data_IF_985398179851
#
_entry.id   IF_985398179851
#
_cell.length_a   1.000
_cell.length_b   1.000
_cell.length_c   1.000
_cell.angle_alpha   90.00
_cell.angle_beta   90.00
_cell.angle_gamma   90.00
#
_symmetry.space_group_name_H-M   'P 1'
#
loop_
_entity.id
_entity.type
_entity.pdbx_description
1 polymer ?
#
# COMPACT_ATOMS: atom_id res chain seq x y z
N UNK A 1 -32.86 30.87 84.11
CA UNK A 1 -34.46 30.78 83.37
C UNK A 1 -34.19 29.92 82.47
N UNK A 2 -35.18 28.76 82.07
CA UNK A 2 -35.54 28.51 80.77
C UNK A 2 -34.88 27.14 80.21
N UNK A 3 -35.49 25.82 80.68
CA UNK A 3 -35.19 24.65 79.78
C UNK A 3 -36.18 25.56 78.36
N UNK A 4 -35.58 24.40 77.06
CA UNK A 4 -36.78 24.11 76.24
C UNK A 4 -36.35 22.98 74.91
N UNK A 5 -35.72 21.75 75.17
CA UNK A 5 -36.37 21.15 74.37
C UNK A 5 -35.98 20.66 73.06
N UNK A 6 -36.00 19.52 72.40
CA UNK A 6 -36.59 18.68 71.20
C UNK A 6 -35.60 18.98 69.76
N UNK A 7 -35.40 18.01 69.02
CA UNK A 7 -35.79 17.38 67.98
C UNK A 7 -34.65 16.35 67.57
N UNK A 8 -34.99 15.17 68.37
CA UNK A 8 -34.75 13.77 67.56
C UNK A 8 -35.97 14.13 66.18
N UNK A 9 -35.36 13.18 65.10
CA UNK A 9 -36.59 13.11 64.09
C UNK A 9 -36.22 13.80 62.91
N UNK A 10 -35.44 13.77 62.04
CA UNK A 10 -35.32 14.28 60.38
C UNK A 10 -34.51 13.13 60.11
N UNK A 11 -33.23 12.27 60.43
CA UNK A 11 -32.17 12.15 59.72
C UNK A 11 -32.27 10.94 59.18
N UNK A 12 -33.26 9.98 59.19
CA UNK A 12 -33.80 8.70 58.19
C UNK A 12 -34.36 8.88 56.70
N UNK A 13 -34.97 10.22 56.66
CA UNK A 13 -35.46 9.95 54.97
C UNK A 13 -34.27 10.30 53.77
N UNK A 14 -32.88 11.28 53.94
CA UNK A 14 -32.25 11.40 52.83
C UNK A 14 -31.31 9.69 52.68
N UNK A 15 -30.97 8.71 53.56
CA UNK A 15 -30.66 7.80 52.80
C UNK A 15 -31.42 6.74 51.88
N UNK A 16 -33.37 6.93 52.01
CA UNK A 16 -33.76 5.98 51.07
C UNK A 16 -33.38 6.80 49.60
N UNK A 17 -33.19 7.97 49.30
CA UNK A 17 -32.84 8.66 47.94
C UNK A 17 -31.37 7.82 47.02
N UNK A 18 -30.10 7.09 47.45
CA UNK A 18 -29.25 6.75 47.23
C UNK A 18 -28.82 5.74 46.78
N UNK A 19 -29.60 4.53 47.12
CA UNK A 19 -29.59 3.35 46.76
C UNK A 19 -30.24 2.89 45.13
N UNK A 20 -29.30 3.46 44.29
CA UNK A 20 -29.52 3.03 43.05
C UNK A 20 -28.67 1.17 43.50
N UNK A 21 -29.65 0.15 43.55
CA UNK A 21 -28.90 -0.72 42.41
C UNK A 21 -28.13 -0.77 41.57
N UNK A 22 -27.19 -0.68 41.86
CA UNK A 22 -26.06 -1.49 40.73
C UNK A 22 -26.05 -2.40 40.45
N UNK A 23 -26.86 -2.95 39.07
CA UNK A 23 -26.82 -3.98 38.48
C UNK A 23 -25.76 -4.44 37.35
N UNK A 24 -24.75 -5.19 38.09
CA UNK A 24 -23.66 -5.29 37.00
C UNK A 24 -24.26 -6.81 36.10
N UNK A 25 -23.20 -6.48 35.25
CA UNK A 25 -23.32 -7.55 34.43
C UNK A 25 -23.44 -8.77 34.64
N UNK A 26 -24.33 -9.72 33.66
CA UNK A 26 -23.99 -11.30 34.18
C UNK A 26 -23.29 -11.88 33.61
N UNK A 27 -22.15 -13.05 34.48
CA UNK A 27 -21.28 -14.11 33.83
C UNK A 27 -21.79 -14.36 31.96
N UNK A 28 -22.88 -14.61 31.66
CA UNK A 28 -23.56 -15.19 30.89
C UNK A 28 -23.33 -14.41 29.56
N UNK A 29 -23.89 -13.01 29.93
CA UNK A 29 -23.53 -11.59 28.98
C UNK A 29 -22.20 -11.35 28.71
N UNK A 30 -21.51 -11.41 29.33
CA UNK A 30 -19.74 -11.64 29.13
C UNK A 30 -19.75 -11.81 27.91
N UNK A 31 -19.96 -13.56 28.73
CA UNK A 31 -19.72 -14.81 27.62
C UNK A 31 -20.11 -14.94 26.38
N UNK A 32 -21.20 -14.17 26.15
CA UNK A 32 -21.79 -13.80 24.47
C UNK A 32 -21.38 -12.97 23.97
N UNK A 33 -21.17 -11.81 24.38
CA UNK A 33 -20.46 -11.13 24.21
C UNK A 33 -19.00 -11.22 23.46
N UNK A 34 -18.12 -12.03 24.21
CA UNK A 34 -16.79 -12.30 23.66
C UNK A 34 -17.00 -13.60 22.39
N UNK A 35 -17.95 -14.11 22.39
CA UNK A 35 -18.41 -15.31 21.30
C UNK A 35 -18.80 -14.33 20.06
N UNK A 36 -19.34 -13.41 20.18
CA UNK A 36 -19.84 -12.50 19.20
C UNK A 36 -18.84 -11.66 18.72
N UNK A 37 -17.68 -11.37 19.43
CA UNK A 37 -16.51 -10.71 19.10
C UNK A 37 -15.52 -11.42 18.60
N UNK A 38 -15.37 -12.54 19.02
CA UNK A 38 -14.50 -14.19 18.57
C UNK A 38 -14.61 -14.12 16.74
N UNK A 39 -16.13 -14.52 16.90
CA UNK A 39 -16.41 -14.52 15.46
C UNK A 39 -16.67 -12.98 14.35
N UNK A 40 -17.03 -11.78 15.00
CA UNK A 40 -16.48 -10.73 14.09
C UNK A 40 -14.89 -10.71 13.75
N UNK A 41 -13.89 -10.80 14.77
CA UNK A 41 -12.78 -10.69 14.36
C UNK A 41 -12.05 -12.32 13.15
N UNK A 42 -12.77 -13.50 13.24
CA UNK A 42 -12.57 -13.94 12.26
C UNK A 42 -12.52 -13.31 10.57
N UNK A 43 -13.85 -12.97 10.83
CA UNK A 43 -14.67 -12.38 9.56
C UNK A 43 -14.05 -11.27 9.00
N UNK A 44 -13.22 -10.27 9.81
CA UNK A 44 -13.05 -9.05 9.70
C UNK A 44 -11.15 -8.88 9.30
N UNK A 45 -10.37 -10.18 9.44
CA UNK A 45 -9.50 -10.35 9.11
C UNK A 45 -9.10 -10.45 7.58
N UNK A 46 -9.90 -11.03 6.51
CA UNK A 46 -10.12 -11.26 5.49
C UNK A 46 -10.27 -9.89 4.43
N UNK A 47 -11.38 -9.11 5.21
CA UNK A 47 -11.26 -8.24 4.55
C UNK A 47 -10.68 -7.23 4.24
N UNK A 48 -9.71 -7.12 5.83
CA UNK A 48 -9.32 -6.08 6.44
C UNK A 48 -7.93 -6.42 4.99
N UNK A 49 -6.94 -7.81 4.56
CA UNK A 49 -5.89 -7.94 4.49
C UNK A 49 -6.09 -7.66 3.10
N UNK A 50 -7.19 -7.99 2.58
CA UNK A 50 -7.78 -7.58 0.70
C UNK A 50 -8.14 -6.28 0.87
N UNK A 51 -8.26 -5.17 1.92
CA UNK A 51 -8.30 -4.02 1.58
C UNK A 51 -6.57 -3.43 1.60
N UNK A 52 -6.24 -4.15 2.52
CA UNK A 52 -4.40 -3.69 2.47
C UNK A 52 -3.20 -3.93 1.17
N UNK A 53 -3.66 -4.91 0.77
CA UNK A 53 -3.14 -4.97 -0.30
C UNK A 53 -3.84 -4.13 -2.08
N UNK A 54 -4.84 -3.90 -2.21
CA UNK A 54 -5.54 -2.98 -3.02
C UNK A 54 -4.71 -1.36 -2.22
N UNK A 55 -4.60 -1.18 -1.04
CA UNK A 55 -4.12 0.18 -0.62
C UNK A 55 -2.42 -0.17 -0.72
N UNK A 56 -2.00 -0.94 -0.95
CA UNK A 56 -0.65 -1.47 -1.56
C UNK A 56 -0.57 -0.90 -3.19
N UNK A 57 -1.31 -1.88 -3.94
CA UNK A 57 -1.27 -1.95 -5.28
C UNK A 57 -1.84 -0.50 -5.91
N UNK A 58 -2.48 0.35 -5.01
CA UNK A 58 -2.76 1.70 -5.03
C UNK A 58 -1.81 2.92 -5.04
N UNK A 59 -0.64 2.15 -4.23
CA UNK A 59 0.56 3.11 -4.09
C UNK A 59 1.45 2.77 -5.11
N UNK A 60 1.66 1.73 -5.26
CA UNK A 60 2.34 1.22 -6.60
C UNK A 60 1.97 1.39 -7.97
N UNK A 61 0.89 1.43 -8.18
CA UNK A 61 0.26 2.65 -9.62
C UNK A 61 0.92 4.10 -9.27
N UNK A 62 0.91 4.43 -8.16
CA UNK A 62 1.51 5.98 -8.38
C UNK A 62 2.75 6.47 -7.96
N UNK A 63 3.35 5.34 -7.67
CA UNK A 63 4.49 5.22 -7.78
C UNK A 63 5.44 5.34 -8.96
N UNK A 64 4.67 4.32 -10.04
CA UNK A 64 5.24 3.74 -11.10
C UNK A 64 4.47 5.33 -11.97
N UNK A 65 3.72 6.17 -12.17
CA UNK A 65 3.24 7.27 -12.66
C UNK A 65 3.98 8.32 -12.06
N UNK A 66 4.43 8.56 -11.04
CA UNK A 66 5.38 9.30 -10.22
C UNK A 66 6.91 9.16 -11.31
N UNK A 67 7.15 8.70 -10.82
CA UNK A 67 8.50 7.52 -11.87
C UNK A 67 8.49 8.21 -13.34
N UNK A 68 7.31 7.61 -13.98
CA UNK A 68 7.36 7.98 -15.45
C UNK A 68 7.36 9.62 -15.54
N UNK A 69 6.69 10.08 -14.89
CA UNK A 69 6.67 11.84 -14.86
C UNK A 69 7.79 12.38 -14.54
N UNK A 70 8.72 12.07 -13.79
CA UNK A 70 10.41 11.71 -13.91
C UNK A 70 11.22 11.43 -14.45
N UNK A 71 11.00 10.56 -15.52
CA UNK A 71 11.72 9.98 -16.86
C UNK A 71 11.42 11.23 -17.81
N UNK A 72 10.06 11.84 -17.78
CA UNK A 72 9.63 12.47 -18.92
C UNK A 72 10.65 13.69 -18.68
N UNK A 73 10.97 14.34 -17.29
CA UNK A 73 11.28 15.51 -17.35
C UNK A 73 12.72 15.46 -17.08
N UNK A 74 13.41 14.12 -16.86
CA UNK A 74 15.02 13.53 -17.58
C UNK A 74 15.00 13.93 -18.74
N UNK A 75 14.04 13.27 -19.66
CA UNK A 75 14.43 13.36 -21.58
C UNK A 75 14.14 14.79 -21.64
N UNK A 76 13.17 15.68 -21.18
CA UNK A 76 13.02 17.21 -21.83
C UNK A 76 14.84 17.91 -21.26
N UNK A 77 15.24 17.14 -20.31
CA UNK A 77 16.67 18.29 -20.20
C UNK A 77 17.57 17.11 -21.04
N UNK A 78 17.60 15.95 -21.10
CA UNK A 78 18.38 15.08 -21.63
C UNK A 78 18.71 15.06 -23.23
N UNK A 79 17.43 14.76 -23.48
CA UNK A 79 16.85 14.64 -24.76
C UNK A 79 16.96 12.73 -25.30
N UNK A 80 16.84 12.41 -24.07
CA UNK A 80 16.92 10.79 -24.14
C UNK A 80 16.66 10.52 -22.45
N UNK A 81 16.13 9.33 -22.42
CA UNK A 81 15.67 8.23 -21.62
C UNK A 81 16.84 7.74 -20.79
N UNK A 82 17.10 7.11 -19.27
CA UNK A 82 17.95 6.48 -18.73
C UNK A 82 18.31 5.16 -19.35
N UNK A 83 19.55 5.08 -20.06
CA UNK A 83 19.57 3.63 -21.02
C UNK A 83 19.91 2.56 -19.45
N UNK A 84 18.88 1.70 -19.67
CA UNK A 84 19.33 0.45 -18.29
C UNK A 84 20.55 -0.29 -18.72
N UNK A 85 21.30 -0.39 -17.34
CA UNK A 85 22.64 -0.78 -17.32
C UNK A 85 22.36 -2.21 -16.76
N UNK A 86 21.82 -2.62 -16.13
CA UNK A 86 21.34 -3.97 -15.58
C UNK A 86 21.42 -4.30 -13.99
N UNK A 87 21.32 -3.11 -13.69
CA UNK A 87 21.07 -2.77 -12.05
C UNK A 87 20.03 -2.46 -11.59
N UNK A 88 19.91 -3.00 -11.03
CA UNK A 88 18.22 -2.46 -10.30
C UNK A 88 18.03 -0.82 -10.08
N UNK A 89 16.68 0.06 -10.19
CA UNK A 89 16.58 1.43 -9.96
C UNK A 89 16.73 1.99 -11.39
N UNK A 90 17.52 3.20 -11.20
CA UNK A 90 17.44 4.64 -12.58
C UNK A 90 18.99 4.73 -12.56
N UNK A 91 19.72 4.65 -13.71
CA UNK A 91 20.98 5.11 -14.18
C UNK A 91 21.81 4.37 -12.74
N UNK A 92 21.19 3.55 -12.29
CA UNK A 92 22.49 2.66 -11.15
C UNK A 92 22.16 3.88 -9.90
N UNK A 93 21.44 4.11 -10.08
CA UNK A 93 20.58 4.54 -8.79
C UNK A 93 19.89 3.73 -8.07
N UNK A 94 19.67 3.61 -6.82
CA UNK A 94 18.86 2.35 -6.19
C UNK A 94 17.51 3.34 -5.71
N UNK A 95 16.22 2.09 -5.93
CA UNK A 95 15.09 1.95 -5.42
C UNK A 95 15.62 2.78 -3.65
N UNK A 96 14.66 3.87 -3.09
CA UNK A 96 14.79 4.43 -1.97
C UNK A 96 16.38 6.34 -1.94
N UNK A 97 16.94 5.82 -3.28
CA UNK A 97 17.96 7.03 -3.88
C UNK A 97 17.00 8.53 -4.41
N UNK A 98 17.72 9.42 -4.53
CA UNK A 98 17.17 10.58 -5.28
C UNK A 98 17.46 10.55 -6.97
N UNK A 99 16.56 10.64 -8.24
CA UNK A 99 16.91 10.56 -8.93
C UNK A 99 17.25 11.79 -9.44
N UNK A 100 18.80 12.05 -10.20
CA UNK A 100 19.42 13.35 -10.37
C UNK A 100 20.19 12.98 -11.35
N UNK A 101 20.45 14.41 -12.07
CA UNK A 101 21.22 14.46 -13.08
C UNK A 101 22.82 13.55 -12.76
N UNK A 102 23.41 13.00 -13.09
CA UNK A 102 24.87 12.35 -13.52
C UNK A 102 25.80 13.45 -13.57
N UNK A 103 25.70 13.81 -14.72
CA UNK A 103 26.42 15.63 -15.21
C UNK A 103 26.13 16.61 -13.62
N UNK A 104 25.15 16.85 -13.14
CA UNK A 104 24.79 17.66 -12.30
C UNK A 104 23.69 17.60 -11.27
N UNK A 105 24.40 17.43 -10.17
CA UNK A 105 24.06 16.30 -8.77
C UNK A 105 22.91 17.38 -8.53
N UNK A 106 23.24 18.61 -8.43
CA UNK A 106 22.21 19.62 -8.07
C UNK A 106 20.71 19.71 -8.70
N UNK A 107 20.69 19.16 -10.27
CA UNK A 107 19.93 19.48 -11.11
C UNK A 107 18.79 17.64 -10.57
N UNK A 108 17.72 17.90 -9.66
CA UNK A 108 16.88 16.52 -9.11
C UNK A 108 15.19 16.52 -10.10
N UNK A 109 15.30 15.23 -10.63
CA UNK A 109 14.46 14.84 -11.38
C UNK A 109 13.15 14.17 -10.64
N UNK A 110 13.49 13.51 -9.28
CA UNK A 110 12.63 13.06 -8.14
C UNK A 110 13.28 13.03 -6.83
N UNK A 111 13.00 13.42 -6.18
CA UNK A 111 13.39 13.70 -4.39
C UNK A 111 13.65 12.17 -3.84
N UNK A 112 13.18 11.39 -4.35
CA UNK A 112 13.18 9.56 -3.68
C UNK A 112 12.83 9.06 -4.82
N UNK A 113 13.11 7.99 -5.47
CA UNK A 113 12.52 6.84 -6.15
C UNK A 113 11.90 5.70 -5.04
N UNK A 114 10.57 5.61 -5.61
CA UNK A 114 9.58 4.93 -4.18
C UNK A 114 10.41 3.41 -3.71
N UNK A 115 10.32 3.54 -2.86
CA UNK A 115 10.48 1.11 -2.81
C UNK A 115 8.99 0.99 -2.83
N UNK A 116 8.85 -0.07 -3.40
CA UNK A 116 7.51 -0.92 -3.06
C UNK A 116 6.79 -1.32 -1.68
N UNK A 117 5.93 -0.88 -1.74
CA UNK A 117 5.20 -1.00 0.01
C UNK A 117 5.23 -2.16 0.28
N UNK A 118 5.13 -3.48 -0.55
CA UNK A 118 5.10 -4.55 -0.42
C UNK A 118 6.66 -5.61 -0.15
N UNK A 119 7.62 -4.57 -0.15
CA UNK A 119 8.71 -5.23 -0.20
C UNK A 119 9.48 -5.55 -1.00
N UNK A 120 8.87 -5.68 -2.39
CA UNK A 120 9.77 -5.76 -3.76
C UNK A 120 9.95 -4.67 -4.71
N UNK A 121 10.72 -4.84 -5.47
CA UNK A 121 11.14 -3.88 -6.18
C UNK A 121 10.77 -3.31 -7.61
N UNK A 122 10.60 -2.26 -8.13
CA UNK A 122 9.88 -1.87 -9.26
C UNK A 122 11.00 -2.07 -10.72
N UNK A 123 10.77 -2.79 -11.66
CA UNK A 123 11.86 -3.03 -12.59
C UNK A 123 11.64 -1.91 -13.61
N UNK A 124 12.44 -1.20 -14.26
CA UNK A 124 12.65 -0.19 -15.39
C UNK A 124 13.97 -0.80 -16.26
N UNK A 125 13.33 -0.34 -17.54
CA UNK A 125 14.01 -0.42 -18.58
C UNK A 125 14.26 0.65 -19.90
N UNK A 126 15.10 0.44 -20.40
CA UNK A 126 15.67 1.09 -21.62
C UNK A 126 16.77 0.78 -22.62
N UNK A 127 16.30 0.50 -23.45
CA UNK A 127 17.59 0.26 -24.17
C UNK A 127 18.39 0.93 -25.22
N UNK A 128 17.60 2.00 -25.99
CA UNK A 128 18.57 3.39 -26.58
C UNK A 128 17.94 4.45 -25.98
N UNK A 129 17.22 4.53 -24.68
CA UNK A 129 17.07 5.69 -24.62
C UNK A 129 15.81 6.89 -25.42
N UNK A 130 15.38 6.13 -26.25
CA UNK A 130 14.47 6.64 -26.69
C UNK A 130 12.96 6.53 -26.20
N UNK A 131 12.74 5.34 -25.74
CA UNK A 131 11.69 5.26 -25.52
C UNK A 131 11.87 4.25 -23.64
N UNK A 132 10.83 4.13 -22.51
CA UNK A 132 11.00 3.43 -21.27
C UNK A 132 9.93 2.47 -20.91
N UNK A 133 10.24 1.48 -20.31
CA UNK A 133 9.10 0.41 -19.47
C UNK A 133 9.35 0.19 -18.43
N UNK A 134 8.49 0.20 -17.77
CA UNK A 134 8.40 0.04 -16.23
C UNK A 134 7.40 -0.46 -15.25
N UNK A 135 7.53 -1.46 -14.39
CA UNK A 135 6.68 -2.87 -14.40
C UNK A 135 7.04 -2.32 -12.89
N UNK A 136 5.80 -3.22 -12.09
CA UNK A 136 5.31 -3.63 -11.34
C UNK A 136 4.47 -5.23 -10.89
N UNK A 137 4.44 -6.10 -9.56
CA UNK A 137 3.93 -6.61 -9.22
C UNK A 137 2.37 -5.94 -8.51
N UNK A 138 1.06 -6.09 -9.10
CA UNK A 138 -0.33 -5.94 -8.26
C UNK A 138 -0.41 -7.63 -7.33
N UNK A 139 -0.42 -7.06 -6.06
CA UNK A 139 -1.41 -8.31 -5.39
C UNK A 139 -2.36 -8.89 -5.54
N UNK A 140 -3.50 -7.66 -5.95
CA UNK A 140 -4.69 -8.10 -6.09
C UNK A 140 -4.96 -8.52 -8.04
N UNK A 141 -5.14 -9.69 -8.25
CA UNK A 141 -5.20 -10.69 -9.31
C UNK A 141 -6.28 -9.89 -9.69
N UNK A 142 -7.83 -9.88 -9.20
CA UNK A 142 -8.89 -9.22 -9.80
C UNK A 142 -8.51 -7.92 -9.92
N UNK A 143 -7.57 -7.29 -9.74
CA UNK A 143 -7.49 -5.60 -10.74
C UNK A 143 -7.51 -5.20 -12.02
N UNK A 144 -8.14 -4.38 -12.52
CA UNK A 144 -8.77 -4.19 -14.03
C UNK A 144 -7.36 -3.69 -14.45
N UNK A 145 -6.26 -3.32 -14.15
CA UNK A 145 -4.84 -3.58 -14.70
C UNK A 145 -3.98 -4.25 -14.86
N UNK A 146 -4.29 -5.32 -13.84
CA UNK A 146 -3.68 -7.00 -14.60
C UNK A 146 -3.90 -7.58 -15.51
N UNK A 147 -2.81 -7.37 -16.14
CA UNK A 147 -2.93 -8.43 -17.03
C UNK A 147 -3.26 -9.90 -17.71
N UNK A 148 -4.42 -9.89 -18.06
CA UNK A 148 -5.16 -11.35 -17.85
C UNK A 148 -5.51 -11.79 -19.38
N UNK A 149 -5.35 -12.92 -19.97
CA UNK A 149 -6.01 -13.73 -20.79
C UNK A 149 -6.71 -14.93 -20.16
N UNK A 150 -7.98 -15.03 -20.81
CA UNK A 150 -9.37 -15.81 -21.13
C UNK A 150 -9.14 -15.86 -19.06
N UNK A 151 -9.05 -14.83 -18.52
CA UNK A 151 -9.11 -14.66 -16.99
C UNK A 151 -7.99 -15.47 -16.35
N UNK A 152 -7.19 -15.97 -16.41
CA UNK A 152 -5.74 -15.93 -16.15
C UNK A 152 -4.72 -14.73 -16.37
N UNK A 153 -3.94 -14.64 -15.17
CA UNK A 153 -3.02 -13.58 -14.89
C UNK A 153 -2.04 -13.88 -15.69
N UNK A 154 -1.28 -12.56 -16.48
CA UNK A 154 -0.42 -12.84 -17.40
C UNK A 154 0.62 -11.84 -16.80
N UNK A 155 1.81 -12.46 -17.12
CA UNK A 155 2.97 -12.01 -16.82
C UNK A 155 4.33 -11.32 -17.95
N UNK A 156 4.86 -10.14 -17.54
CA UNK A 156 6.06 -10.26 -18.24
C UNK A 156 7.51 -10.92 -18.58
N UNK A 157 7.54 -11.40 -19.47
CA UNK A 157 8.77 -12.18 -19.48
C UNK A 157 10.65 -11.44 -19.40
N UNK A 158 10.85 -11.83 -17.98
CA UNK A 158 12.34 -11.31 -18.49
C UNK A 158 12.43 -9.86 -17.89
N UNK A 159 11.37 -9.70 -16.66
CA UNK A 159 11.50 -8.37 -16.24
C UNK A 159 11.36 -9.01 -14.80
N UNK A 160 12.00 -8.99 -13.56
CA UNK A 160 12.63 -8.67 -12.38
C UNK A 160 12.37 -7.65 -11.75
N UNK A 161 10.82 -7.72 -10.80
CA UNK A 161 10.21 -7.53 -9.58
C UNK A 161 10.78 -7.70 -8.16
N UNK A 162 12.34 -7.85 -8.25
CA UNK A 162 12.20 -8.01 -6.61
C UNK A 162 12.09 -9.22 -5.86
N UNK A 163 11.98 -10.34 -6.70
CA UNK A 163 11.76 -11.75 -5.91
C UNK A 163 12.25 -12.76 -6.97
N UNK A 164 13.11 -13.63 -5.72
CA UNK A 164 13.89 -14.74 -6.43
C UNK A 164 13.92 -15.88 -6.91
N UNK A 165 13.80 -15.88 -8.48
CA UNK A 165 13.85 -17.16 -9.53
C UNK A 165 12.97 -17.28 -10.15
N UNK A 166 11.61 -16.35 -10.48
CA UNK A 166 10.98 -16.60 -11.68
C UNK A 166 10.16 -15.45 -11.46
N UNK A 167 9.75 -14.47 -10.85
CA UNK A 167 8.40 -13.95 -10.69
C UNK A 167 8.52 -12.37 -11.63
N UNK A 168 7.95 -12.60 -12.92
CA UNK A 168 7.74 -11.70 -14.16
C UNK A 168 6.85 -10.58 -13.45
N UNK A 169 6.71 -8.92 -13.55
CA UNK A 169 5.71 -8.05 -13.62
C UNK A 169 4.38 -8.75 -14.04
N UNK A 170 3.28 -7.97 -13.54
CA UNK A 170 2.11 -8.47 -13.96
C UNK A 170 1.18 -6.73 -14.30
N UNK A 171 2.45 -5.84 -14.04
CA UNK A 171 1.67 -4.60 -14.50
C UNK A 171 2.61 -4.00 -14.80
N UNK A 172 2.40 -3.20 -15.99
CA UNK A 172 3.84 -1.92 -16.72
C UNK A 172 3.05 -0.99 -17.57
N UNK A 173 3.71 0.17 -17.81
CA UNK A 173 3.47 1.56 -18.16
C UNK A 173 4.95 1.13 -19.20
N UNK A 174 4.42 2.44 -20.33
CA UNK A 174 5.65 2.34 -20.96
C UNK A 174 5.50 3.99 -21.45
N UNK A 175 6.74 4.34 -21.92
CA UNK A 175 6.55 6.06 -22.65
C UNK A 175 5.05 6.11 -23.83
N UNK A 176 4.63 6.93 -24.32
CA UNK A 176 3.58 7.34 -24.98
C UNK A 176 3.88 6.81 -26.52
N UNK A 177 5.34 6.48 -26.81
CA UNK A 177 5.66 5.87 -28.31
C UNK A 177 5.96 4.23 -28.13
N UNK A 178 5.52 3.90 -27.35
CA UNK A 178 5.63 2.06 -27.33
C UNK A 178 4.86 1.46 -25.75
N UNK A 179 4.81 0.21 -25.99
CA UNK A 179 3.56 -0.51 -24.96
C UNK A 179 4.49 -1.09 -24.26
N UNK A 180 4.28 -1.88 -23.25
CA UNK A 180 4.84 -2.43 -22.02
C UNK A 180 5.55 -3.94 -22.51
N UNK A 181 4.25 -4.21 -23.31
CA UNK A 181 4.77 -5.99 -23.99
C UNK A 181 5.75 -5.26 -24.91
N UNK A 182 6.20 -4.42 -25.69
CA UNK A 182 7.16 -4.83 -26.86
C UNK A 182 8.60 -5.35 -26.08
N UNK A 183 9.15 -6.48 -26.66
CA UNK A 183 10.16 -7.01 -25.83
C UNK A 183 9.89 -7.98 -25.32
N UNK A 184 8.96 -8.46 -24.79
CA UNK A 184 8.77 -8.92 -23.30
C UNK A 184 7.49 -10.04 -23.81
N UNK A 185 7.47 -11.50 -23.62
CA UNK A 185 6.21 -12.20 -24.12
C UNK A 185 5.47 -12.17 -22.98
N UNK A 186 4.46 -12.35 -22.86
CA UNK A 186 3.14 -12.39 -21.89
C UNK A 186 2.83 -14.17 -21.38
N UNK A 187 3.28 -14.80 -20.53
CA UNK A 187 3.32 -15.83 -20.35
C UNK A 187 1.62 -15.87 -19.30
N UNK A 188 1.28 -17.15 -18.78
CA UNK A 188 0.84 -16.95 -17.98
C UNK A 188 1.47 -17.86 -16.42
N UNK A 189 1.31 -16.88 -15.49
CA UNK A 189 1.64 -17.28 -14.45
C UNK A 189 1.20 -18.54 -13.36
#
# INVERSE_FOLDING_TARGET
>A
MKNITSKNSKRNSLKKILSSKSAGFTMIELLIVMVILALLLVVGLGSFMSSQRKSRDSARKTDIQNIARSLEFYYNDKGVYPIYTGKDGILGQDWGEAFVDPDNVSTLYMNLLPMDPGGSTYYYTSSDGSQFQLYAILENENDGDVNKSGGSVQVYTGTDCGVESSITCNYGIASTNTDPATGHALVVE
#
